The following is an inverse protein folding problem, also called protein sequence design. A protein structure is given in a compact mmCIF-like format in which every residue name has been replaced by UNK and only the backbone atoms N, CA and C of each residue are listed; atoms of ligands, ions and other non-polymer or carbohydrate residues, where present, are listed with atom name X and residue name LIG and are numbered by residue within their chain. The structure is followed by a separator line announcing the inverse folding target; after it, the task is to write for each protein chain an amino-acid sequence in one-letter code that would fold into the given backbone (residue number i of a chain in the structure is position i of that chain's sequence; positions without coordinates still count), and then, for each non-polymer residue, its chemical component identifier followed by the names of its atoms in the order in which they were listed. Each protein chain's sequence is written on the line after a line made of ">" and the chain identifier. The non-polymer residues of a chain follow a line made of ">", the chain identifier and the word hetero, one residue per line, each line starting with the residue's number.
data_IF_010588879109
#
_entry.id   IF_010588879109
#
_cell.length_a   1.000
_cell.length_b   1.000
_cell.length_c   1.000
_cell.angle_alpha   90.00
_cell.angle_beta   90.00
_cell.angle_gamma   90.00
#
_symmetry.space_group_name_H-M   'P 1'
#
loop_
_entity.id
_entity.type
_entity.pdbx_description
1 polymer ?
#
# COMPACT_ATOMS: atom_id res chain seq x y z
N UNK A 1 -7.37 -4.76 0.97
CA UNK A 1 -8.19 -4.34 -0.13
C UNK A 1 -7.59 -3.88 -1.53
N UNK A 2 -8.21 -4.24 -2.75
CA UNK A 2 -7.47 -3.66 -3.81
C UNK A 2 -8.05 -2.54 -4.23
N UNK A 3 -8.87 -1.98 -2.87
CA UNK A 3 -10.11 -0.50 -2.97
C UNK A 3 -9.67 0.14 -1.75
N UNK A 4 -9.15 1.57 -1.83
CA UNK A 4 -9.21 2.08 -0.79
C UNK A 4 -10.07 2.64 -0.12
N UNK A 5 -11.39 2.39 -0.41
CA UNK A 5 -12.87 2.95 0.46
C UNK A 5 -13.01 2.20 1.78
N UNK A 6 -12.21 1.06 1.91
CA UNK A 6 -12.54 0.94 3.69
C UNK A 6 -10.93 1.65 4.19
N UNK A 7 -10.45 2.19 3.58
CA UNK A 7 -9.18 2.73 4.97
C UNK A 7 -9.62 4.42 5.00
N UNK A 8 -10.90 4.63 4.37
CA UNK A 8 -11.90 5.63 5.32
C UNK A 8 -12.38 5.60 6.34
N UNK A 9 -12.80 4.42 6.65
CA UNK A 9 -13.37 4.23 7.56
C UNK A 9 -12.94 3.01 8.14
N UNK A 10 -11.65 2.67 8.44
CA UNK A 10 -10.92 1.37 9.11
C UNK A 10 -9.71 2.25 8.76
N UNK A 11 -8.84 2.81 10.00
CA UNK A 11 -7.69 3.39 10.04
C UNK A 11 -6.71 2.04 10.51
N UNK A 12 -5.81 2.20 9.73
CA UNK A 12 -4.33 0.93 10.24
C UNK A 12 -3.71 1.00 10.59
N UNK A 13 -2.96 0.88 11.89
CA UNK A 13 -2.05 0.51 12.09
C UNK A 13 -0.96 0.45 11.46
N UNK A 14 -0.69 -0.81 10.85
CA UNK A 14 0.21 -0.88 9.65
C UNK A 14 -0.30 -1.32 8.37
N UNK A 15 0.32 -0.62 7.03
CA UNK A 15 -0.07 -1.53 6.13
C UNK A 15 1.20 -2.30 5.45
N UNK A 16 1.29 -3.41 4.31
CA UNK A 16 1.87 -4.39 4.32
C UNK A 16 2.00 -4.17 2.55
N UNK A 17 2.10 -3.90 1.93
CA UNK A 17 2.33 -4.19 0.11
C UNK A 17 2.88 -5.54 -0.18
N UNK A 18 2.48 -6.63 -0.97
CA UNK A 18 2.75 -7.60 -1.47
C UNK A 18 2.90 -7.51 -3.00
N UNK A 19 4.07 -8.23 -3.68
CA UNK A 19 4.04 -8.05 -4.76
C UNK A 19 5.07 -9.31 -5.02
N UNK A 20 4.86 -10.17 -5.77
CA UNK A 20 5.53 -11.13 -6.25
C UNK A 20 5.38 -12.60 -4.83
N UNK A 21 4.66 -12.19 -4.02
CA UNK A 21 4.31 -13.45 -3.16
C UNK A 21 5.36 -12.66 -1.71
N UNK A 22 6.22 -11.66 -1.77
CA UNK A 22 6.78 -11.12 -0.70
C UNK A 22 5.90 -9.79 -0.36
N UNK A 23 6.73 -9.35 0.83
CA UNK A 23 6.38 -7.87 1.40
C UNK A 23 7.61 -7.56 0.69
N UNK A 24 7.13 -6.38 -0.81
CA UNK A 24 8.34 -5.64 -1.01
C UNK A 24 8.19 -3.84 0.02
N UNK A 25 7.25 -3.44 0.27
CA UNK A 25 7.06 -2.24 1.11
C UNK A 25 6.12 -2.45 2.41
N UNK A 26 6.60 -1.66 3.66
CA UNK A 26 5.64 -1.77 4.95
C UNK A 26 5.55 -0.46 5.44
N UNK A 27 4.74 -0.23 5.93
CA UNK A 27 4.71 1.24 6.30
C UNK A 27 3.46 1.85 7.05
N UNK A 28 3.11 2.82 7.37
CA UNK A 28 1.98 3.27 8.16
C UNK A 28 0.73 3.83 6.96
N UNK A 29 -0.38 3.97 8.04
CA UNK A 29 -1.83 4.77 6.65
C UNK A 29 -1.17 5.75 5.82
N UNK A 30 -0.02 6.45 5.54
CA UNK A 30 0.45 7.19 5.15
C UNK A 30 0.97 6.43 3.51
N UNK A 31 1.81 5.76 4.08
CA UNK A 31 1.97 4.37 2.75
C UNK A 31 0.72 4.09 1.52
N UNK A 32 -0.24 3.94 2.01
CA UNK A 32 -1.41 3.67 1.48
C UNK A 32 -1.99 5.19 0.58
N UNK A 33 -1.94 6.04 1.27
CA UNK A 33 -2.13 7.90 0.43
C UNK A 33 -1.51 7.76 -0.48
N UNK A 34 -0.14 7.71 -0.38
CA UNK A 34 1.24 7.49 -1.36
C UNK A 34 0.79 6.49 -2.30
N UNK A 35 0.61 5.86 -2.58
CA UNK A 35 -0.05 4.52 -3.27
C UNK A 35 -0.79 4.99 -4.14
N UNK A 36 -1.59 5.62 -3.82
CA UNK A 36 -2.97 5.86 -4.79
C UNK A 36 -2.07 7.22 -5.60
N UNK A 37 -1.28 8.10 -4.86
CA UNK A 37 -0.98 9.46 -5.76
C UNK A 37 0.23 9.17 -6.80
N UNK A 38 0.81 8.27 -6.72
CA UNK A 38 1.71 8.01 -7.24
C UNK A 38 1.62 6.61 -8.52
N UNK A 39 0.42 5.72 -7.67
CA UNK A 39 0.27 4.45 -8.66
C UNK A 39 1.32 3.16 -8.05
N UNK A 40 0.65 2.23 -8.14
CA UNK A 40 1.39 0.39 -7.92
C UNK A 40 3.14 0.76 -9.01
N UNK A 41 3.01 1.06 -9.36
CA UNK A 41 4.10 1.35 -10.26
C UNK A 41 5.72 1.27 -9.48
N UNK A 42 5.78 2.61 -8.44
CA UNK A 42 7.07 2.42 -7.95
C UNK A 42 7.28 1.36 -7.46
N UNK A 43 6.26 0.35 -6.58
CA UNK A 43 6.89 -0.46 -5.96
C UNK A 43 7.14 -1.70 -6.66
N UNK A 44 6.57 -1.86 -7.75
CA UNK A 44 6.99 -2.79 -8.84
C UNK A 44 8.33 -2.64 -9.31
N UNK A 45 8.73 -1.17 -9.48
CA UNK A 45 9.83 -1.80 -9.86
C UNK A 45 11.33 -1.48 -8.17
N UNK A 46 11.01 -2.59 -7.42
CA UNK A 46 11.88 -2.43 -6.38
C UNK A 46 11.50 -3.93 -5.99
N UNK A 47 11.46 -4.81 -6.98
CA UNK A 47 11.29 -6.22 -6.82
C UNK A 47 12.29 -6.95 -7.37
#
# INVERSE_FOLDING_TARGET
>A
THYQRLLDYIVPDRVHVLVDGKIAKSGDKELAKQLESTGYAEIQAQA
#
